data_IF_968932534431
#
_entry.id   IF_968932534431
#
_cell.length_a   1.000
_cell.length_b   1.000
_cell.length_c   1.000
_cell.angle_alpha   90.00
_cell.angle_beta   90.00
_cell.angle_gamma   90.00
#
_symmetry.space_group_name_H-M   'P 1'
#
loop_
_entity.id
_entity.type
_entity.pdbx_description
1 polymer ?
#
# COMPACT_ATOMS: atom_id res chain seq x y z
N UNK A 1 60.76 27.02 -15.22
CA UNK A 1 60.05 27.81 -14.10
C UNK A 1 58.75 27.84 -14.39
N UNK A 2 57.74 26.83 -14.01
CA UNK A 2 56.19 27.17 -14.19
C UNK A 2 55.78 28.11 -13.24
N UNK A 3 54.95 29.30 -13.74
CA UNK A 3 53.45 29.68 -13.27
C UNK A 3 53.00 30.35 -13.90
N UNK A 4 51.70 29.65 -14.87
CA UNK A 4 49.87 29.85 -14.19
C UNK A 4 49.57 30.89 -14.54
N UNK A 5 48.56 30.64 -15.90
CA UNK A 5 47.84 31.40 -16.34
C UNK A 5 46.37 31.19 -15.23
N UNK A 6 45.72 32.01 -14.73
CA UNK A 6 44.15 32.08 -14.49
C UNK A 6 43.72 33.45 -14.74
N UNK A 7 42.82 32.41 -16.10
CA UNK A 7 41.61 33.49 -16.51
C UNK A 7 40.38 33.28 -15.30
N UNK A 8 39.45 34.90 -15.41
CA UNK A 8 38.28 34.94 -15.16
C UNK A 8 37.39 34.06 -15.72
N UNK A 9 36.17 33.75 -14.64
CA UNK A 9 35.24 32.91 -14.80
C UNK A 9 34.38 33.17 -13.99
N UNK A 10 32.85 33.72 -14.34
CA UNK A 10 31.67 33.71 -13.39
C UNK A 10 31.14 32.92 -12.81
N UNK A 11 30.39 32.89 -11.42
CA UNK A 11 29.96 32.17 -10.63
C UNK A 11 28.53 32.47 -10.73
N UNK A 12 28.17 31.22 -11.89
CA UNK A 12 26.73 31.35 -12.41
C UNK A 12 25.94 30.28 -11.25
N UNK A 13 24.82 31.06 -10.67
CA UNK A 13 23.75 30.36 -9.61
C UNK A 13 23.16 29.51 -10.76
N UNK A 14 23.23 28.46 -10.43
CA UNK A 14 22.11 27.22 -11.25
C UNK A 14 21.11 26.74 -10.26
N UNK A 15 19.77 27.45 -10.19
CA UNK A 15 18.99 27.35 -9.52
C UNK A 15 17.92 25.91 -9.97
N UNK A 16 18.39 24.52 -9.39
CA UNK A 16 17.61 23.15 -9.69
C UNK A 16 16.33 23.58 -9.31
N UNK A 17 15.65 23.61 -10.57
CA UNK A 17 14.35 23.13 -10.85
C UNK A 17 14.17 21.75 -10.60
N UNK A 18 14.05 20.79 -9.47
CA UNK A 18 13.69 19.64 -9.55
C UNK A 18 11.96 19.55 -9.47
N UNK A 19 11.76 19.98 -10.25
CA UNK A 19 10.22 19.37 -10.74
C UNK A 19 9.74 18.12 -10.98
N UNK A 20 9.05 17.67 -9.59
CA UNK A 20 8.64 16.11 -9.66
C UNK A 20 8.05 15.89 -10.35
N UNK A 21 8.07 15.19 -11.55
CA UNK A 21 7.17 14.73 -12.10
C UNK A 21 7.14 13.07 -12.26
N UNK A 22 7.08 13.02 -10.87
CA UNK A 22 6.96 11.21 -10.72
C UNK A 22 5.45 10.72 -10.80
N UNK A 23 4.98 10.78 -11.61
CA UNK A 23 3.67 9.45 -11.42
C UNK A 23 4.16 7.99 -10.76
N UNK A 24 4.92 8.09 -9.82
CA UNK A 24 5.15 7.10 -9.15
C UNK A 24 3.89 6.01 -7.92
N UNK A 25 3.56 4.81 -8.32
CA UNK A 25 2.54 4.72 -7.46
C UNK A 25 3.01 4.65 -6.24
N UNK A 26 2.21 4.94 -5.38
CA UNK A 26 3.06 4.82 -3.90
C UNK A 26 3.77 3.55 -3.44
N UNK A 27 4.94 3.42 -3.87
CA UNK A 27 5.81 2.51 -3.07
C UNK A 27 5.90 3.06 -1.52
N UNK A 28 5.22 3.10 -0.70
CA UNK A 28 5.03 3.60 0.88
C UNK A 28 4.30 2.27 1.23
N UNK A 29 4.77 1.69 2.43
CA UNK A 29 3.48 0.58 3.63
C UNK A 29 2.62 1.40 3.93
N UNK A 30 2.99 2.45 3.79
CA UNK A 30 1.52 3.57 4.21
C UNK A 30 0.64 3.66 3.15
N UNK A 31 0.23 3.49 1.91
CA UNK A 31 -0.70 3.83 1.12
C UNK A 31 -1.87 3.04 1.46
N UNK A 32 -1.80 1.54 1.90
CA UNK A 32 -3.13 1.36 2.21
C UNK A 32 -3.36 2.15 3.95
N UNK A 33 -2.47 2.27 4.71
CA UNK A 33 -2.66 1.98 6.05
C UNK A 33 -3.36 4.01 6.40
N UNK A 34 -2.73 4.88 5.29
CA UNK A 34 -3.15 6.20 4.96
C UNK A 34 -4.64 6.30 4.40
N UNK A 35 -4.84 5.26 3.70
CA UNK A 35 -6.37 5.35 3.18
C UNK A 35 -7.12 4.89 4.41
N UNK A 36 -6.48 4.29 5.62
CA UNK A 36 -7.55 3.52 6.18
C UNK A 36 -7.58 4.28 7.15
N UNK A 37 -6.44 4.51 7.83
CA UNK A 37 -6.16 5.20 9.34
C UNK A 37 -6.88 6.75 9.65
N UNK A 38 -7.08 7.43 8.29
CA UNK A 38 -7.67 8.59 7.67
C UNK A 38 -9.31 8.13 7.28
N UNK A 39 -10.04 7.71 7.55
CA UNK A 39 -11.19 7.54 7.06
C UNK A 39 -11.92 8.58 7.72
N UNK A 40 -12.50 9.45 7.27
CA UNK A 40 -13.50 10.63 7.50
C UNK A 40 -14.37 10.23 8.78
N UNK A 41 -15.02 9.30 9.27
CA UNK A 41 -15.84 9.16 9.88
C UNK A 41 -15.74 7.14 10.29
N UNK A 42 -15.79 7.29 11.49
CA UNK A 42 -16.31 5.73 11.85
C UNK A 42 -17.10 5.43 11.99
N UNK A 43 -17.08 4.15 11.00
CA UNK A 43 -18.46 3.38 11.17
C UNK A 43 -18.10 1.73 11.59
N UNK A 44 -19.04 1.74 12.53
CA UNK A 44 -19.38 0.16 12.87
C UNK A 44 -19.74 -0.57 11.56
N UNK A 45 -19.83 -0.47 10.67
CA UNK A 45 -20.61 -1.43 9.65
C UNK A 45 -19.58 -0.99 8.26
N UNK A 46 -18.62 -0.67 8.47
CA UNK A 46 -17.06 -0.69 7.60
C UNK A 46 -16.26 -1.51 7.95
N UNK A 47 -15.56 -2.43 6.96
CA UNK A 47 -14.32 -2.93 6.82
C UNK A 47 -13.61 -2.76 6.01
N UNK A 48 -12.58 -2.17 5.68
CA UNK A 48 -11.57 -1.78 4.64
C UNK A 48 -11.63 -2.72 3.27
N UNK A 49 -11.55 -2.26 2.31
CA UNK A 49 -11.31 -3.04 1.27
C UNK A 49 -10.36 -2.35 -0.08
N UNK A 50 -10.04 -3.25 -0.50
CA UNK A 50 -8.90 -3.05 -1.64
C UNK A 50 -9.11 -2.80 -3.32
N UNK A 51 -10.16 -3.06 -2.85
CA UNK A 51 -10.59 -3.36 -5.04
C UNK A 51 -11.03 -1.63 -5.26
N UNK A 52 -10.19 -1.61 -6.75
CA UNK A 52 -10.07 -0.54 -6.96
C UNK A 52 -8.97 0.59 -6.50
N UNK A 53 -7.93 -0.07 -5.81
CA UNK A 53 -7.05 0.49 -5.15
C UNK A 53 -5.73 -0.08 -6.01
N UNK A 54 -4.41 0.06 -5.88
CA UNK A 54 -2.94 -0.14 -6.16
C UNK A 54 -3.04 -1.62 -5.48
N UNK A 55 -4.01 -1.92 -4.56
CA UNK A 55 -3.49 -3.28 -3.54
C UNK A 55 -4.85 -4.31 -3.85
N UNK A 56 -5.36 -3.76 -4.77
CA UNK A 56 -6.93 -4.36 -6.12
C UNK A 56 -5.48 -5.84 -6.31
N UNK A 57 -5.88 -7.06 -6.36
CA UNK A 57 -4.90 -7.79 -6.75
C UNK A 57 -4.79 -8.40 -8.50
N UNK A 58 -5.72 -7.98 -9.16
CA UNK A 58 -5.84 -7.74 -10.52
C UNK A 58 -4.87 -6.38 -10.61
N UNK A 59 -4.42 -5.05 -10.00
CA UNK A 59 -4.54 -4.16 -10.18
C UNK A 59 -2.50 -4.55 -10.26
N UNK A 60 -2.71 -5.23 -8.99
CA UNK A 60 -1.00 -5.16 -8.03
C UNK A 60 -0.32 -6.52 -8.65
N UNK A 61 -1.06 -7.31 -9.46
CA UNK A 61 -0.66 -8.64 -10.44
C UNK A 61 -0.34 -7.72 -11.61
N UNK A 62 -0.78 -7.08 -12.31
CA UNK A 62 -0.28 -6.22 -13.36
C UNK A 62 0.43 -5.27 -13.32
N UNK A 63 0.96 -5.06 -12.11
CA UNK A 63 1.74 -3.81 -12.05
C UNK A 63 3.47 -4.61 -11.63
N UNK A 64 3.50 -6.08 -10.65
CA UNK A 64 4.28 -6.58 -10.27
C UNK A 64 4.40 -7.91 -11.12
N UNK A 65 3.84 -8.45 -11.47
CA UNK A 65 3.58 -10.02 -11.94
C UNK A 65 2.62 -10.73 -10.87
N UNK A 66 1.98 -11.61 -11.48
CA UNK A 66 1.16 -12.71 -10.59
C UNK A 66 1.82 -13.46 -9.49
N UNK A 67 3.04 -13.60 -10.29
CA UNK A 67 3.83 -14.90 -9.20
C UNK A 67 4.44 -14.24 -8.00
N UNK A 68 4.67 -12.75 -8.40
CA UNK A 68 5.85 -11.78 -7.57
C UNK A 68 4.79 -11.28 -6.74
N UNK A 69 3.25 -11.49 -6.40
CA UNK A 69 2.89 -10.45 -5.41
C UNK A 69 2.26 -11.60 -4.30
N UNK A 70 2.22 -11.26 -3.32
CA UNK A 70 1.91 -11.85 -1.51
C UNK A 70 0.37 -11.52 -1.67
N UNK A 71 -0.34 -12.12 -1.96
CA UNK A 71 -2.17 -12.22 -1.60
C UNK A 71 -2.23 -12.81 -0.17
N UNK A 72 -2.85 -11.58 0.44
CA UNK A 72 -3.14 -11.89 1.89
C UNK A 72 -4.76 -11.77 1.68
N UNK A 73 -5.39 -13.26 2.66
CA UNK A 73 -7.11 -13.57 2.68
C UNK A 73 -7.48 -13.36 3.72
N UNK A 74 -8.21 -12.63 4.16
CA UNK A 74 -8.74 -12.56 6.03
C UNK A 74 -10.56 -12.41 5.75
N UNK A 75 -10.73 -13.47 6.43
CA UNK A 75 -12.39 -13.95 6.74
C UNK A 75 -12.64 -13.88 7.62
N UNK A 76 -14.00 -13.85 8.25
CA UNK A 76 -14.63 -13.94 9.16
C UNK A 76 -15.93 -12.96 9.82
N UNK A 77 -16.47 -12.81 10.89
CA UNK A 77 -17.40 -12.16 11.14
C UNK A 77 -17.57 -11.03 11.96
N UNK A 78 -18.45 -9.87 11.54
CA UNK A 78 -18.79 -9.03 12.02
C UNK A 78 -19.90 -8.61 12.34
N UNK A 79 -20.22 -7.94 13.50
CA UNK A 79 -21.16 -7.85 14.69
C UNK A 79 -21.64 -6.65 14.61
N UNK A 80 -23.18 -6.40 14.46
CA UNK A 80 -23.77 -5.21 14.71
C UNK A 80 -24.94 -5.34 15.34
N UNK A 81 -24.77 -5.25 16.95
CA UNK A 81 -26.14 -5.38 17.53
C UNK A 81 -26.18 -6.77 17.36
N UNK A 82 -27.70 -7.18 16.99
CA UNK A 82 -28.41 -8.33 16.60
C UNK A 82 -28.09 -8.93 15.54
N UNK A 83 -27.28 -8.49 14.39
CA UNK A 83 -26.86 -8.81 13.21
C UNK A 83 -25.31 -9.12 13.01
N UNK A 84 -24.98 -10.32 12.93
CA UNK A 84 -23.83 -10.90 11.94
C UNK A 84 -23.82 -11.06 10.60
N UNK A 85 -22.59 -10.92 9.94
CA UNK A 85 -22.59 -10.78 8.49
C UNK A 85 -21.13 -11.22 8.38
N UNK A 86 -20.87 -12.23 7.42
CA UNK A 86 -20.13 -12.93 6.67
C UNK A 86 -18.60 -11.61 6.24
N UNK A 87 -17.76 -11.55 6.34
CA UNK A 87 -16.72 -10.85 5.58
C UNK A 87 -15.89 -11.22 5.42
N UNK A 88 -15.19 -10.77 4.32
CA UNK A 88 -13.87 -11.41 3.41
C UNK A 88 -13.67 -10.62 3.05
N UNK A 89 -11.85 -10.12 3.13
CA UNK A 89 -10.79 -9.17 2.46
C UNK A 89 -9.95 -10.06 1.56
N UNK A 90 -9.55 -9.80 0.46
CA UNK A 90 -8.42 -9.71 -0.22
C UNK A 90 -7.66 -8.90 -0.39
N UNK A 91 -6.03 -8.87 -0.52
CA UNK A 91 -5.33 -8.24 -1.14
C UNK A 91 -3.76 -7.92 -1.56
N UNK A 92 -3.48 -7.58 -2.76
CA UNK A 92 -1.91 -8.32 -2.95
C UNK A 92 -1.26 -6.88 -2.77
N UNK A 93 0.14 -7.75 -2.34
CA UNK A 93 1.06 -6.65 -1.36
C UNK A 93 2.52 -7.10 -2.56
N UNK A 94 3.29 -6.17 -2.74
CA UNK A 94 5.24 -6.68 -3.20
C UNK A 94 5.51 -7.15 -2.33
N UNK A 95 5.55 -7.28 -1.11
CA UNK A 95 6.22 -7.72 -0.13
C UNK A 95 5.52 -8.55 1.24
N UNK A 96 5.99 -9.72 1.61
CA UNK A 96 5.18 -10.35 2.79
C UNK A 96 5.05 -9.79 3.79
N UNK A 97 5.96 -8.83 4.26
CA UNK A 97 5.57 -7.84 5.33
C UNK A 97 4.27 -6.74 5.06
N UNK A 98 4.10 -6.16 4.16
CA UNK A 98 2.81 -5.37 3.80
C UNK A 98 2.08 -6.38 4.01
N UNK A 99 1.61 -7.54 3.72
CA UNK A 99 0.49 -8.37 3.37
C UNK A 99 0.27 -9.28 4.49
N UNK A 100 1.33 -8.99 5.63
CA UNK A 100 0.79 -9.66 7.08
C UNK A 100 0.52 -8.57 7.93
N UNK A 101 1.38 -6.93 7.37
CA UNK A 101 0.83 -5.57 8.05
C UNK A 101 -0.70 -5.85 7.33
N UNK A 102 -1.01 -5.68 6.31
CA UNK A 102 -2.31 -5.93 5.69
C UNK A 102 -3.42 -6.68 7.11
N UNK A 103 -2.65 -7.69 6.99
CA UNK A 103 -4.36 -9.14 7.96
C UNK A 103 -4.00 -9.01 9.12
N UNK A 104 -2.68 -8.01 9.97
CA UNK A 104 -3.17 -7.60 11.43
C UNK A 104 -4.11 -6.19 11.37
N UNK A 105 -4.08 -5.67 10.53
CA UNK A 105 -4.70 -4.05 10.32
C UNK A 105 -6.22 -4.50 10.08
N UNK A 106 -6.76 -5.58 9.42
CA UNK A 106 -7.74 -6.30 8.92
C UNK A 106 -8.45 -6.75 10.15
N UNK A 107 -7.56 -7.66 10.87
CA UNK A 107 -7.71 -8.11 12.54
C UNK A 107 -8.83 -7.36 13.20
N UNK A 108 -8.33 -5.70 13.02
CA UNK A 108 -9.00 -4.78 14.32
C UNK A 108 -10.31 -4.31 13.83
N UNK A 109 -10.55 -4.91 12.32
CA UNK A 109 -12.36 -4.76 11.82
C UNK A 109 -13.03 -5.68 12.30
N UNK A 110 -12.48 -7.25 12.17
CA UNK A 110 -13.54 -8.36 12.05
C UNK A 110 -13.46 -8.60 13.55
N UNK A 111 -14.97 -8.66 13.90
CA UNK A 111 -14.72 -9.38 15.62
C UNK A 111 -14.28 -10.82 15.98
N UNK A 112 -14.35 -11.41 15.12
CA UNK A 112 -14.18 -12.69 14.56
C UNK A 112 -13.50 -13.60 13.46
N UNK A 113 -12.09 -13.09 13.57
CA UNK A 113 -11.39 -14.29 12.78
C UNK A 113 -11.96 -15.47 12.74
N UNK A 114 -12.23 -15.84 11.57
CA UNK A 114 -11.96 -17.50 10.77
C UNK A 114 -10.75 -18.06 10.11
N UNK A 115 -10.69 -17.27 9.29
CA UNK A 115 -9.12 -17.23 8.93
C UNK A 115 -8.37 -16.72 8.22
N UNK A 116 -7.11 -16.24 8.39
CA UNK A 116 -5.98 -15.76 7.87
C UNK A 116 -4.69 -16.34 6.77
N UNK A 117 -4.93 -16.14 6.05
CA UNK A 117 -3.75 -16.32 5.17
C UNK A 117 -3.07 -15.30 4.41
N UNK A 118 -1.40 -15.40 4.27
CA UNK A 118 -0.29 -14.52 3.88
C UNK A 118 0.03 -15.76 2.36
N UNK A 119 0.02 -15.65 1.62
CA UNK A 119 0.38 -16.72 -0.03
C UNK A 119 1.00 -16.07 -0.64
N UNK A 120 2.46 -16.52 -1.38
CA UNK A 120 2.60 -15.94 -2.40
C UNK A 120 2.20 -16.49 -3.92
N UNK A 121 1.97 -15.51 -4.92
CA UNK A 121 1.23 -16.22 -5.89
C UNK A 121 -0.44 -15.62 -5.67
N UNK A 122 -0.54 -14.98 -7.38
CA UNK A 122 -1.96 -14.65 -7.83
C UNK A 122 -2.05 -15.03 -9.60
N UNK A 123 -3.12 -16.02 -9.68
CA UNK A 123 -3.11 -16.25 -10.73
C UNK A 123 -4.43 -17.02 -10.66
#
# INVERSE_FOLDING_TARGET
MFRVIAAASALSLALATAGCNSANPPTTVGGVLDYILFAPTYDANYVPQTYGTPYDCKTAAATYGGANVWRGNIGGKKFDFDKSRSVGREGCFQTRAECEAFLTLMEGYIDQVMGRTCTKGYG
#
